data_IF_732235187927
#
_entry.id   IF_732235187927
#
_cell.length_a   1.000
_cell.length_b   1.000
_cell.length_c   1.000
_cell.angle_alpha   90.00
_cell.angle_beta   90.00
_cell.angle_gamma   90.00
#
_symmetry.space_group_name_H-M   'P 1'
#
loop_
_entity.id
_entity.type
_entity.pdbx_description
1 polymer ?
#
# COMPACT_ATOMS: atom_id res chain seq x y z
N UNK A 1 -11.40 -3.24 69.94
CA UNK A 1 -10.84 -4.71 69.91
C UNK A 1 -11.34 -5.74 68.95
N UNK A 2 -11.02 -5.52 67.67
CA UNK A 2 -9.75 -6.01 66.85
C UNK A 2 -10.75 -7.76 66.54
N UNK A 3 -10.54 -8.36 65.94
CA UNK A 3 -10.11 -8.18 64.49
C UNK A 3 -10.51 -9.37 63.40
N UNK A 4 -11.66 -9.25 62.11
CA UNK A 4 -11.39 -9.95 61.35
C UNK A 4 -10.12 -10.63 60.77
N UNK A 5 -9.98 -12.00 61.10
CA UNK A 5 -8.96 -12.01 60.30
C UNK A 5 -8.42 -12.34 58.86
N UNK A 6 -7.67 -11.32 58.17
CA UNK A 6 -7.02 -11.40 57.08
C UNK A 6 -6.71 -12.65 56.42
N UNK A 7 -7.50 -12.70 55.09
CA UNK A 7 -6.92 -13.69 54.27
C UNK A 7 -6.89 -13.51 52.96
N UNK A 8 -5.35 -12.85 52.56
CA UNK A 8 -4.67 -12.35 51.64
C UNK A 8 -4.25 -13.97 51.23
N UNK A 9 -4.48 -14.69 50.03
CA UNK A 9 -3.99 -15.40 49.32
C UNK A 9 -3.91 -14.67 47.80
N UNK A 10 -2.27 -14.82 47.60
CA UNK A 10 -1.69 -14.45 46.48
C UNK A 10 -1.90 -15.43 45.53
N UNK A 11 -3.20 -15.09 44.38
CA UNK A 11 -3.25 -15.80 43.40
C UNK A 11 -2.21 -15.83 42.32
N UNK A 12 -1.14 -16.39 42.53
CA UNK A 12 -0.15 -16.36 41.53
C UNK A 12 -0.34 -17.58 40.49
N UNK A 13 0.23 -16.77 39.26
CA UNK A 13 0.49 -17.17 37.92
C UNK A 13 0.77 -18.64 37.63
N UNK A 14 1.24 -19.11 38.79
CA UNK A 14 1.63 -20.89 38.46
C UNK A 14 0.41 -21.14 39.18
N UNK A 15 -0.19 -20.97 39.97
CA UNK A 15 -2.01 -21.66 40.31
C UNK A 15 -2.87 -22.13 39.14
N UNK A 16 -2.68 -20.64 38.08
CA UNK A 16 -3.64 -21.33 36.79
C UNK A 16 -2.82 -22.01 35.92
N UNK A 17 -1.92 -22.07 35.57
CA UNK A 17 -0.53 -22.69 34.37
C UNK A 17 -1.00 -24.61 35.11
N UNK A 18 -1.38 -25.06 36.29
CA UNK A 18 -1.48 -25.74 36.98
C UNK A 18 -3.31 -26.82 36.78
N UNK A 19 -4.26 -25.89 36.35
CA UNK A 19 -5.40 -26.06 36.43
C UNK A 19 -5.43 -26.75 35.17
N UNK A 20 -4.95 -26.33 34.31
CA UNK A 20 -4.61 -26.47 32.69
C UNK A 20 -4.30 -28.02 32.22
N UNK A 21 -4.23 -28.49 33.43
CA UNK A 21 -3.26 -29.83 32.65
C UNK A 21 -4.26 -31.22 32.86
N UNK A 22 -5.01 -30.66 33.31
CA UNK A 22 -6.38 -31.48 34.16
C UNK A 22 -7.60 -32.29 33.10
N UNK A 23 -8.09 -31.27 32.16
CA UNK A 23 -9.15 -31.47 31.55
C UNK A 23 -9.25 -31.50 30.08
N UNK A 24 -8.43 -32.35 29.56
CA UNK A 24 -7.92 -32.25 27.85
C UNK A 24 -8.84 -33.61 28.08
N UNK A 25 -10.10 -33.96 27.79
CA UNK A 25 -11.46 -35.28 27.44
C UNK A 25 -12.21 -34.52 27.31
N UNK A 26 -12.91 -34.72 25.62
CA UNK A 26 -14.23 -34.19 24.63
C UNK A 26 -14.36 -33.01 25.21
N UNK A 27 -13.66 -32.13 24.13
CA UNK A 27 -14.69 -31.00 23.55
C UNK A 27 -14.72 -31.41 21.99
N UNK A 28 -15.76 -31.48 20.91
CA UNK A 28 -15.54 -31.93 19.81
C UNK A 28 -14.29 -31.23 18.69
N UNK A 29 -14.16 -32.17 18.14
CA UNK A 29 -13.45 -31.60 16.98
C UNK A 29 -14.42 -31.64 16.02
N UNK A 30 -14.32 -30.41 16.06
CA UNK A 30 -15.45 -29.59 14.76
C UNK A 30 -13.84 -29.36 14.32
N UNK A 31 -14.30 -30.06 12.23
CA UNK A 31 -13.02 -30.28 11.77
C UNK A 31 -12.88 -28.54 11.04
N UNK A 32 -12.02 -28.00 11.82
CA UNK A 32 -11.13 -27.07 11.41
C UNK A 32 -10.70 -27.18 10.12
N UNK A 33 -10.94 -26.70 8.72
CA UNK A 33 -10.03 -26.88 7.78
C UNK A 33 -8.59 -26.87 8.20
N UNK A 34 -8.02 -27.80 8.18
CA UNK A 34 -6.51 -27.96 8.26
C UNK A 34 -6.44 -26.78 7.09
N UNK A 35 -5.81 -25.16 7.74
CA UNK A 35 -5.56 -24.10 6.88
C UNK A 35 -4.50 -25.06 5.79
N UNK A 36 -4.43 -25.31 4.64
CA UNK A 36 -3.39 -25.87 3.69
C UNK A 36 -2.10 -24.77 4.43
N UNK A 37 -1.19 -25.33 4.73
CA UNK A 37 0.06 -25.35 5.04
C UNK A 37 0.36 -24.62 3.49
N UNK A 38 0.52 -23.91 3.26
CA UNK A 38 0.55 -22.37 2.23
C UNK A 38 1.19 -23.11 0.83
N UNK A 39 1.05 -24.00 0.09
CA UNK A 39 2.23 -24.43 -0.73
C UNK A 39 3.52 -23.72 -0.78
N UNK A 40 4.19 -23.43 -0.22
CA UNK A 40 5.06 -22.25 -0.28
C UNK A 40 5.64 -22.30 -2.45
N UNK A 41 4.84 -20.52 -2.71
CA UNK A 41 4.97 -20.72 -4.19
C UNK A 41 6.47 -20.76 -4.50
N UNK A 42 6.73 -21.64 -5.49
CA UNK A 42 8.53 -22.06 -5.47
C UNK A 42 8.49 -20.52 -6.66
N UNK A 43 8.66 -19.73 -5.69
CA UNK A 43 8.93 -18.21 -6.55
C UNK A 43 10.78 -18.49 -6.70
N UNK A 44 11.14 -18.86 -8.15
CA UNK A 44 12.98 -18.67 -8.47
C UNK A 44 12.50 -17.51 -8.98
N UNK A 45 13.90 -16.43 -8.28
CA UNK A 45 14.39 -15.53 -8.09
C UNK A 45 15.24 -15.46 -9.96
N UNK A 46 15.06 -14.59 -11.01
CA UNK A 46 15.36 -14.59 -11.80
C UNK A 46 17.16 -14.42 -11.69
N UNK A 47 18.38 -15.57 -12.02
CA UNK A 47 19.30 -15.55 -11.34
C UNK A 47 20.51 -14.12 -12.68
N UNK A 48 20.81 -13.35 -11.82
CA UNK A 48 21.52 -12.33 -13.57
C UNK A 48 22.75 -11.98 -13.01
N UNK A 49 24.27 -11.71 -13.65
CA UNK A 49 25.40 -11.31 -12.96
C UNK A 49 24.71 -9.91 -13.01
N UNK A 50 25.95 -8.99 -11.86
CA UNK A 50 26.23 -7.68 -11.40
C UNK A 50 26.02 -6.85 -12.76
N UNK A 51 26.75 -7.05 -13.77
CA UNK A 51 26.96 -6.26 -14.92
C UNK A 51 25.24 -5.73 -15.60
N UNK A 52 24.60 -7.24 -15.81
CA UNK A 52 23.17 -7.52 -16.41
C UNK A 52 22.52 -6.74 -15.56
N UNK A 53 22.57 -7.00 -14.00
CA UNK A 53 21.46 -5.66 -12.91
C UNK A 53 21.74 -5.01 -13.40
N UNK A 54 23.13 -3.88 -13.48
CA UNK A 54 23.13 -3.03 -13.60
C UNK A 54 22.56 -2.18 -14.69
N UNK A 55 22.31 -2.89 -16.13
CA UNK A 55 21.91 -2.46 -17.03
C UNK A 55 20.23 -2.09 -17.39
N UNK A 56 19.52 -3.21 -16.46
CA UNK A 56 17.91 -3.34 -16.52
C UNK A 56 17.37 -2.27 -16.14
N UNK A 57 16.23 -1.63 -16.63
CA UNK A 57 15.58 -0.82 -16.27
C UNK A 57 14.61 -1.38 -15.00
N UNK A 58 13.84 -0.46 -14.56
CA UNK A 58 13.02 -0.72 -13.21
C UNK A 58 11.77 -1.65 -14.17
N UNK A 59 11.12 -1.21 -14.93
CA UNK A 59 9.64 -1.86 -15.84
C UNK A 59 10.36 -3.69 -15.87
N UNK A 60 11.42 -3.28 -17.06
CA UNK A 60 11.83 -4.45 -16.98
C UNK A 60 12.29 -5.48 -15.72
N UNK A 61 12.93 -5.32 -14.46
CA UNK A 61 13.18 -5.70 -13.44
C UNK A 61 11.69 -6.28 -12.95
N UNK A 62 10.90 -5.20 -12.90
CA UNK A 62 9.41 -5.79 -12.11
C UNK A 62 8.74 -6.96 -13.41
N UNK A 63 8.42 -7.01 -14.28
CA UNK A 63 8.02 -7.54 -15.64
C UNK A 63 8.87 -9.30 -15.39
N UNK A 64 10.09 -9.28 -14.66
CA UNK A 64 11.04 -10.56 -15.39
C UNK A 64 10.46 -11.16 -13.59
N UNK A 65 10.39 -10.35 -12.36
CA UNK A 65 9.93 -11.24 -11.06
C UNK A 65 8.74 -11.47 -11.43
N UNK A 66 8.89 -12.81 -11.17
CA UNK A 66 7.73 -13.99 -10.28
C UNK A 66 6.53 -13.74 -9.48
N UNK A 67 7.48 -13.07 -8.29
CA UNK A 67 6.70 -12.62 -7.13
C UNK A 67 5.80 -11.01 -7.69
N UNK A 68 6.35 -10.34 -8.62
CA UNK A 68 5.61 -9.18 -8.85
C UNK A 68 4.39 -9.65 -9.84
N UNK A 69 4.25 -10.75 -11.05
CA UNK A 69 3.59 -10.78 -11.80
C UNK A 69 2.65 -11.73 -10.79
N UNK A 70 2.54 -12.61 -10.16
CA UNK A 70 1.70 -13.44 -9.30
C UNK A 70 0.88 -12.40 -8.08
N UNK A 71 1.92 -11.70 -8.11
CA UNK A 71 0.67 -10.63 -6.68
C UNK A 71 -0.19 -9.89 -7.55
N UNK A 72 0.75 -8.80 -9.20
CA UNK A 72 -0.44 -8.65 -9.90
C UNK A 72 -1.66 -9.49 -10.32
N UNK A 73 -1.13 -10.84 -10.90
CA UNK A 73 -2.21 -11.62 -11.48
C UNK A 73 -3.49 -12.15 -10.39
N UNK A 74 -2.79 -12.16 -9.06
CA UNK A 74 -3.64 -11.63 -7.89
C UNK A 74 -4.88 -11.03 -8.06
N UNK A 75 -4.33 -9.50 -7.93
CA UNK A 75 -4.90 -8.23 -7.95
C UNK A 75 -5.94 -8.58 -9.25
N UNK A 76 -5.42 -9.15 -10.25
CA UNK A 76 -6.64 -8.89 -11.38
C UNK A 76 -7.36 -10.02 -11.06
N UNK A 77 -7.32 -11.08 -10.49
CA UNK A 77 -7.74 -12.13 -9.94
C UNK A 77 -9.02 -11.44 -9.20
N UNK A 78 -8.72 -11.23 -8.11
CA UNK A 78 -9.79 -10.61 -7.31
C UNK A 78 -10.52 -9.27 -7.59
N UNK A 79 -9.88 -8.58 -8.29
CA UNK A 79 -10.91 -7.33 -9.19
C UNK A 79 -11.82 -7.94 -9.82
N UNK A 80 -11.40 -9.30 -10.29
CA UNK A 80 -12.38 -9.81 -11.17
C UNK A 80 -13.85 -10.70 -10.48
N UNK A 81 -13.79 -10.93 -9.24
CA UNK A 81 -14.72 -11.32 -8.31
C UNK A 81 -15.62 -10.58 -7.73
N UNK A 82 -15.64 -8.97 -8.31
CA UNK A 82 -16.47 -7.90 -8.06
C UNK A 82 -17.63 -8.12 -8.66
N UNK A 83 -19.07 -8.43 -8.15
CA UNK A 83 -20.30 -8.24 -8.49
C UNK A 83 -20.42 -7.54 -9.54
N UNK A 84 -20.91 -6.22 -8.75
CA UNK A 84 -20.88 -5.26 -9.75
C UNK A 84 -20.00 -4.91 -11.26
N UNK A 85 -20.96 -5.39 -12.24
CA UNK A 85 -19.94 -5.31 -13.13
C UNK A 85 -19.49 -3.73 -13.52
N UNK A 86 -20.05 -2.85 -13.14
CA UNK A 86 -19.48 -1.66 -13.66
C UNK A 86 -18.10 -1.33 -12.85
N UNK A 87 -18.41 -1.62 -11.53
CA UNK A 87 -17.10 -1.28 -10.81
C UNK A 87 -15.63 -1.90 -10.82
N UNK A 88 -16.34 -3.73 -11.83
CA UNK A 88 -15.40 -4.62 -11.59
C UNK A 88 -14.65 -3.91 -12.70
N UNK A 89 -15.45 -3.57 -13.95
CA UNK A 89 -14.65 -3.04 -15.38
C UNK A 89 -13.54 -1.51 -15.17
N UNK A 90 -14.09 -1.03 -14.20
CA UNK A 90 -13.50 0.37 -14.00
C UNK A 90 -12.24 0.20 -13.07
N UNK A 91 -12.40 -1.08 -11.87
CA UNK A 91 -11.17 -1.45 -11.36
C UNK A 91 -10.32 -2.09 -11.93
N UNK A 92 -10.47 -2.67 -12.98
CA UNK A 92 -9.67 -3.95 -13.92
C UNK A 92 -9.19 -2.62 -15.09
N UNK A 93 -9.81 -1.95 -15.51
CA UNK A 93 -8.97 -0.66 -16.27
C UNK A 93 -8.44 0.10 -15.43
N UNK A 94 -8.19 0.80 -14.57
CA UNK A 94 -7.46 1.43 -13.97
C UNK A 94 -6.03 0.32 -13.36
N UNK A 95 -6.37 -0.79 -12.87
CA UNK A 95 -5.21 -1.43 -13.06
C UNK A 95 -4.46 -2.04 -14.08
N UNK A 96 -5.35 -2.01 -15.46
CA UNK A 96 -4.24 -2.49 -16.04
C UNK A 96 -3.63 -1.01 -17.04
N UNK A 97 -4.60 0.38 -16.69
CA UNK A 97 -3.51 1.54 -17.02
C UNK A 97 -4.35 2.26 -16.14
N UNK A 98 -3.18 2.52 -14.88
CA UNK A 98 -3.16 3.78 -13.95
C UNK A 98 -2.70 5.26 -14.58
N UNK A 99 -3.48 5.52 -15.95
CA UNK A 99 -2.68 6.98 -16.56
C UNK A 99 -4.05 7.71 -15.52
N UNK A 100 -4.01 9.18 -15.56
CA UNK A 100 -4.71 9.89 -14.69
C UNK A 100 -5.59 10.50 -15.41
N UNK A 101 -6.76 9.97 -16.04
CA UNK A 101 -7.70 10.55 -16.57
C UNK A 101 -8.17 11.85 -16.46
N UNK A 102 -7.91 12.43 -14.96
CA UNK A 102 -8.42 13.76 -14.18
C UNK A 102 -7.33 14.45 -15.02
N UNK A 103 -6.44 14.33 -15.94
CA UNK A 103 -5.60 15.29 -16.71
C UNK A 103 -5.96 16.17 -17.78
N UNK A 104 -7.13 15.51 -18.22
CA UNK A 104 -8.09 16.24 -19.22
C UNK A 104 -8.75 17.42 -18.84
N UNK A 105 -8.85 17.59 -17.67
CA UNK A 105 -9.01 18.88 -16.90
C UNK A 105 -8.59 19.62 -16.83
N UNK A 106 -7.41 19.59 -17.21
CA UNK A 106 -5.68 20.75 -17.26
C UNK A 106 -5.18 20.78 -18.60
N UNK A 107 -5.92 21.10 -19.51
CA UNK A 107 -5.73 21.17 -20.64
C UNK A 107 -4.41 22.15 -21.17
N UNK A 108 -4.33 23.01 -20.37
CA UNK A 108 -3.29 23.92 -20.08
C UNK A 108 -3.39 24.72 -18.58
N UNK A 109 -2.21 25.87 -18.28
CA UNK A 109 -1.68 26.00 -17.16
C UNK A 109 -2.85 27.00 -16.61
N UNK A 110 -3.44 27.48 -17.52
CA UNK A 110 -4.96 28.34 -16.68
C UNK A 110 -5.48 27.54 -15.99
N UNK A 111 -6.16 26.22 -15.94
CA UNK A 111 -6.86 25.56 -14.97
C UNK A 111 -6.19 24.92 -13.89
N UNK A 112 -4.52 24.67 -14.31
CA UNK A 112 -3.92 24.49 -12.91
C UNK A 112 -3.41 25.59 -11.77
N UNK A 113 -3.12 26.95 -12.78
CA UNK A 113 -3.43 27.61 -12.06
C UNK A 113 -4.76 27.74 -11.07
N UNK A 114 -6.13 27.87 -11.72
CA UNK A 114 -7.23 28.09 -10.51
C UNK A 114 -7.04 27.47 -9.44
N UNK A 115 -7.14 25.64 -10.07
CA UNK A 115 -6.90 24.65 -9.12
C UNK A 115 -5.73 25.03 -7.97
N UNK A 116 -4.74 25.36 -8.06
CA UNK A 116 -3.74 25.78 -7.30
C UNK A 116 -4.03 26.72 -6.31
N UNK A 117 -4.48 28.34 -6.93
CA UNK A 117 -5.77 28.95 -6.27
C UNK A 117 -6.34 28.59 -4.77
N UNK A 118 -7.56 27.56 -5.64
CA UNK A 118 -8.37 26.89 -4.26
C UNK A 118 -8.17 26.14 -3.59
N UNK A 119 -6.91 25.10 -3.51
CA UNK A 119 -5.80 24.51 -2.89
C UNK A 119 -5.10 25.08 -1.62
N UNK A 120 -4.44 26.44 -2.27
CA UNK A 120 -3.96 27.32 -1.11
C UNK A 120 -4.47 28.47 -0.50
N UNK A 121 -5.57 28.29 -0.70
CA UNK A 121 -6.72 29.16 -0.18
C UNK A 121 -7.06 28.24 0.92
N UNK A 122 -7.74 26.95 0.69
CA UNK A 122 -7.75 26.00 1.82
C UNK A 122 -6.75 25.52 2.66
N UNK A 123 -5.72 25.94 2.05
CA UNK A 123 -4.32 25.78 2.68
C UNK A 123 -3.70 24.00 2.89
N UNK A 124 -4.25 23.21 1.70
CA UNK A 124 -4.44 22.42 1.31
C UNK A 124 -2.12 21.93 0.46
N UNK A 125 -2.15 23.05 0.48
CA UNK A 125 -0.56 23.09 -0.39
C UNK A 125 -0.13 24.75 -0.31
N UNK A 126 1.27 24.89 -0.15
CA UNK A 126 2.25 26.13 -0.23
C UNK A 126 1.87 27.01 -1.67
N UNK A 127 2.03 28.43 -0.84
CA UNK A 127 1.69 29.59 -2.11
C UNK A 127 2.58 29.28 -3.13
N UNK A 128 3.87 28.43 -2.78
CA UNK A 128 4.98 28.67 -3.66
C UNK A 128 5.05 26.82 -4.61
N UNK A 129 4.03 26.08 -4.33
CA UNK A 129 3.98 25.06 -4.61
C UNK A 129 3.93 25.23 -6.35
N UNK A 130 4.56 24.56 -6.78
CA UNK A 130 5.08 24.46 -8.52
C UNK A 130 3.55 23.60 -9.07
N UNK A 131 3.21 23.38 -10.18
CA UNK A 131 2.09 22.34 -10.81
C UNK A 131 2.67 21.03 -10.56
N UNK A 132 4.29 20.81 -10.56
CA UNK A 132 4.47 19.46 -10.43
C UNK A 132 4.39 19.09 -9.64
N UNK A 133 4.29 19.72 -8.48
CA UNK A 133 4.17 19.54 -7.17
C UNK A 133 2.89 18.34 -6.47
N UNK A 134 1.88 19.01 -6.93
CA UNK A 134 0.63 18.67 -6.69
C UNK A 134 0.37 17.96 -8.27
N UNK A 135 0.53 18.16 -9.40
CA UNK A 135 -0.20 17.82 -10.08
C UNK A 135 1.18 16.79 -10.99
N UNK A 136 2.02 15.71 -10.87
CA UNK A 136 2.85 15.10 -11.50
C UNK A 136 2.97 15.19 -13.14
N UNK A 137 4.58 14.71 -13.90
CA UNK A 137 4.30 15.08 -15.37
C UNK A 137 3.55 13.84 -15.65
N UNK A 138 2.79 13.82 -16.82
CA UNK A 138 2.21 13.35 -17.08
C UNK A 138 2.41 13.51 -18.91
N UNK A 139 1.56 12.10 -19.21
CA UNK A 139 2.07 11.87 -20.85
C UNK A 139 1.06 11.98 -21.43
N UNK A 140 -0.40 11.24 -21.14
CA UNK A 140 -1.40 10.87 -21.93
C UNK A 140 -2.12 9.64 -21.05
N UNK A 141 -3.68 10.08 -21.11
CA UNK A 141 -4.34 9.19 -20.50
C UNK A 141 -4.56 7.66 -20.92
N UNK A 142 -4.31 7.78 -22.34
CA UNK A 142 -4.18 6.14 -22.86
C UNK A 142 -3.04 5.84 -22.49
N UNK A 143 -2.38 6.08 -21.93
CA UNK A 143 -1.24 5.12 -21.36
C UNK A 143 0.15 6.02 -20.31
N UNK A 144 -0.28 4.61 -19.26
CA UNK A 144 0.70 5.24 -17.09
C UNK A 144 1.99 5.30 -17.85
N UNK A 145 2.33 6.19 -17.00
CA UNK A 145 4.16 6.50 -17.49
C UNK A 145 4.92 5.40 -16.80
N UNK A 146 3.93 4.89 -15.81
CA UNK A 146 4.96 3.17 -15.54
C UNK A 146 3.22 2.05 -14.79
N UNK A 147 3.18 0.96 -15.65
CA UNK A 147 2.98 0.07 -15.52
C UNK A 147 2.04 -0.07 -13.93
N UNK A 148 0.91 -0.12 -13.52
CA UNK A 148 0.90 -0.74 -11.99
C UNK A 148 1.69 -1.69 -11.49
N UNK A 149 2.28 -2.82 -11.55
CA UNK A 149 2.87 -3.80 -11.35
C UNK A 149 4.49 -3.07 -11.30
N UNK A 150 4.59 -2.08 -12.09
CA UNK A 150 5.82 -1.43 -12.09
C UNK A 150 6.22 -0.28 -11.05
N UNK A 151 5.13 -0.02 -10.97
CA UNK A 151 5.50 1.25 -10.20
C UNK A 151 6.11 0.91 -8.65
N UNK A 152 6.63 1.79 -7.70
CA UNK A 152 6.89 1.34 -6.04
C UNK A 152 5.90 1.67 -5.50
N UNK A 153 5.92 0.73 -4.25
CA UNK A 153 4.43 1.27 -3.21
C UNK A 153 4.76 2.18 -2.24
N UNK A 154 5.87 2.80 -2.41
CA UNK A 154 5.91 4.00 -1.96
C UNK A 154 7.80 4.77 -1.94
N UNK A 155 7.57 6.01 -1.30
CA UNK A 155 8.56 6.54 -1.65
C UNK A 155 9.92 6.06 -1.15
N UNK A 156 11.15 6.50 -1.77
CA UNK A 156 12.03 5.46 -2.35
C UNK A 156 13.03 5.71 -0.84
N UNK A 157 12.89 6.16 0.25
CA UNK A 157 13.36 5.64 1.52
C UNK A 157 12.66 4.80 2.51
N UNK A 158 11.78 4.57 1.96
CA UNK A 158 10.47 3.99 2.45
C UNK A 158 9.81 2.16 2.26
N UNK A 159 9.05 1.84 2.96
CA UNK A 159 8.46 0.45 2.65
C UNK A 159 8.12 0.03 0.58
N UNK A 160 7.97 -1.46 0.12
CA UNK A 160 7.80 -1.16 -1.09
C UNK A 160 8.43 -0.06 -1.69
N UNK A 161 9.26 0.34 -1.82
CA UNK A 161 10.25 1.16 -2.28
C UNK A 161 11.00 0.78 -3.94
N UNK A 162 10.39 0.03 -4.37
CA UNK A 162 11.33 -0.69 -5.34
C UNK A 162 10.28 -1.48 -6.65
N UNK A 163 10.96 -1.59 -7.85
CA UNK A 163 9.97 -1.83 -9.17
C UNK A 163 9.16 -2.91 -8.69
N UNK A 164 7.61 -3.02 -9.18
CA UNK A 164 6.81 -3.46 -8.37
C UNK A 164 6.43 -3.80 -7.14
N UNK A 165 7.01 -3.21 -6.47
CA UNK A 165 6.39 -2.64 -4.87
C UNK A 165 4.93 -2.51 -4.58
N UNK A 166 4.43 -1.82 -5.61
CA UNK A 166 3.12 -1.33 -5.40
C UNK A 166 2.16 -2.60 -5.79
N UNK A 167 2.74 -3.47 -6.64
CA UNK A 167 1.43 -4.92 -6.54
C UNK A 167 1.64 -5.77 -5.35
N UNK A 168 2.94 -5.79 -4.54
CA UNK A 168 3.25 -6.89 -4.07
C UNK A 168 2.10 -6.35 -2.43
N UNK A 169 2.61 -4.64 -2.24
CA UNK A 169 2.13 -3.60 -1.29
C UNK A 169 0.37 -3.78 -1.30
N UNK A 170 0.00 -3.47 -2.40
CA UNK A 170 -1.27 -4.28 -2.22
C UNK A 170 -2.16 -5.33 -2.59
N UNK A 171 -1.10 -6.49 -3.12
CA UNK A 171 -1.88 -7.77 -2.79
C UNK A 171 -1.90 -8.20 -1.80
N UNK A 172 -0.91 -7.57 -0.51
CA UNK A 172 -1.02 -8.36 0.81
C UNK A 172 -2.41 -7.20 1.50
N UNK A 173 -2.49 -6.04 1.11
CA UNK A 173 -3.57 -5.09 1.91
C UNK A 173 -4.25 -6.14 1.44
N UNK A 174 -4.80 -6.10 0.27
CA UNK A 174 -6.18 -6.81 -0.31
C UNK A 174 -6.32 -8.34 0.47
N UNK A 175 -5.31 -8.98 0.66
CA UNK A 175 -5.74 -10.23 1.62
C UNK A 175 -5.99 -10.11 2.94
N UNK A 176 -5.22 -8.88 3.83
CA UNK A 176 -5.68 -8.05 4.57
C UNK A 176 -7.13 -8.03 4.98
N UNK A 177 -7.69 -6.94 4.02
CA UNK A 177 -8.90 -6.47 3.79
C UNK A 177 -9.88 -7.62 3.98
N UNK A 178 -9.56 -8.18 3.06
CA UNK A 178 -10.88 -9.44 2.53
C UNK A 178 -10.20 -10.92 4.42
N UNK A 179 -9.42 -10.84 5.02
CA UNK A 179 -8.73 -11.36 6.11
C UNK A 179 -10.00 -10.88 7.30
N UNK A 180 -9.81 -9.69 7.49
CA UNK A 180 -10.90 -8.68 8.21
C UNK A 180 -12.32 -8.66 8.01
N UNK A 181 -12.69 -8.78 6.47
CA UNK A 181 -14.00 -8.82 5.96
C UNK A 181 -14.67 -9.99 6.38
N UNK A 182 -14.02 -11.56 6.22
CA UNK A 182 -14.37 -12.90 6.82
C UNK A 182 -14.21 -13.14 8.47
N UNK A 183 -13.63 -12.38 9.26
CA UNK A 183 -13.36 -12.41 10.37
C UNK A 183 -14.91 -11.61 10.90
N UNK A 184 -15.51 -10.36 10.51
CA UNK A 184 -16.99 -9.90 10.87
C UNK A 184 -17.67 -10.61 10.63
N UNK A 185 -17.75 -10.73 8.79
CA UNK A 185 -18.92 -11.35 8.39
C UNK A 185 -19.47 -12.43 9.52
N UNK A 186 -18.19 -13.67 9.82
CA UNK A 186 -18.23 -14.80 10.20
C UNK A 186 -18.88 -14.74 11.76
N UNK A 187 -18.33 -13.79 12.71
CA UNK A 187 -18.07 -13.55 13.78
C UNK A 187 -19.36 -12.71 14.19
N UNK A 188 -19.80 -11.43 13.67
CA UNK A 188 -20.88 -10.53 13.58
C UNK A 188 -21.89 -10.67 12.69
N UNK A 189 -22.17 -11.08 11.51
CA UNK A 189 -22.71 -10.97 10.51
C UNK A 189 -22.56 -9.95 9.71
N UNK A 190 -21.96 -9.11 10.10
CA UNK A 190 -21.74 -7.94 9.80
C UNK A 190 -21.94 -7.52 8.20
N UNK A 191 -23.20 -6.99 8.03
CA UNK A 191 -23.34 -6.94 6.32
C UNK A 191 -22.73 -5.69 5.36
N UNK A 192 -21.08 -5.84 5.41
CA UNK A 192 -20.43 -5.21 4.36
C UNK A 192 -20.48 -5.43 3.17
N UNK A 193 -20.36 -5.05 2.38
CA UNK A 193 -20.08 -4.51 1.18
C UNK A 193 -19.21 -5.36 0.20
N UNK A 194 -18.58 -6.62 -0.33
CA UNK A 194 -17.22 -6.88 -0.18
C UNK A 194 -17.04 -6.95 -1.43
N UNK A 195 -17.87 -6.29 -3.05
CA UNK A 195 -17.48 -5.30 -4.06
C UNK A 195 -16.85 -4.20 -3.59
N UNK A 196 -17.24 -3.66 -2.39
CA UNK A 196 -16.30 -2.27 -1.74
C UNK A 196 -14.96 -2.27 -1.05
N UNK A 197 -15.03 -3.37 -0.69
CA UNK A 197 -13.95 -3.68 0.27
C UNK A 197 -12.76 -4.11 -0.43
N UNK A 198 -13.19 -4.90 -1.47
CA UNK A 198 -11.79 -5.37 -2.56
C UNK A 198 -11.95 -4.10 -3.34
N UNK A 199 -12.61 -3.36 -4.16
CA UNK A 199 -12.23 -2.34 -5.19
C UNK A 199 -11.26 -1.01 -4.18
N UNK A 200 -12.32 -0.84 -2.85
CA UNK A 200 -11.39 0.47 -2.46
C UNK A 200 -9.94 -0.25 -2.06
N UNK A 201 -9.53 -1.58 -1.51
CA UNK A 201 -8.28 -1.74 -0.65
C UNK A 201 -7.34 -2.27 -2.02
N UNK A 202 -7.95 -2.23 -3.57
CA UNK A 202 -7.36 -2.53 -5.07
C UNK A 202 -6.37 -1.18 -5.45
N UNK A 203 -7.33 -0.14 -5.13
CA UNK A 203 -7.04 1.30 -5.52
C UNK A 203 -6.66 2.50 -4.53
N UNK A 204 -6.58 1.86 -3.60
CA UNK A 204 -6.32 2.99 -2.48
C UNK A 204 -5.25 3.97 -2.98
N UNK A 205 -4.36 3.10 -3.62
CA UNK A 205 -2.71 4.11 -4.08
C UNK A 205 -2.93 4.19 -5.25
N UNK A 206 -3.35 3.88 -6.62
CA UNK A 206 -3.87 3.83 -7.60
C UNK A 206 -3.01 4.88 -8.29
N UNK A 207 -2.58 6.03 -8.31
CA UNK A 207 -1.57 6.90 -8.81
C UNK A 207 -0.32 7.21 -7.95
N UNK A 208 0.15 5.94 -7.42
CA UNK A 208 1.58 5.66 -7.04
C UNK A 208 2.12 5.66 -8.12
N UNK A 209 1.83 4.69 -9.09
CA UNK A 209 2.48 5.09 -10.73
C UNK A 209 2.80 6.17 -11.55
N UNK A 210 1.94 6.96 -11.22
CA UNK A 210 2.33 8.65 -11.69
C UNK A 210 2.83 9.36 -10.53
N UNK A 211 2.92 9.24 -9.46
CA UNK A 211 3.69 10.05 -8.42
C UNK A 211 5.06 10.17 -8.44
N UNK A 212 5.02 8.02 -7.69
CA UNK A 212 6.77 7.83 -8.03
C UNK A 212 7.21 7.54 -9.19
N UNK A 213 7.19 8.37 -10.31
CA UNK A 213 8.22 7.94 -11.70
C UNK A 213 9.41 7.62 -11.77
N UNK A 214 9.97 6.45 -12.08
CA UNK A 214 11.60 6.43 -12.08
C UNK A 214 12.16 7.36 -12.85
N UNK A 215 13.24 7.65 -11.98
CA UNK A 215 14.59 8.53 -12.31
C UNK A 215 15.83 8.05 -12.81
N UNK A 216 16.48 8.70 -13.89
CA UNK A 216 17.97 8.44 -14.57
C UNK A 216 18.72 7.59 -13.78
N UNK A 217 18.61 7.69 -12.59
CA UNK A 217 19.55 7.30 -11.40
C UNK A 217 19.16 6.02 -10.77
N UNK A 218 17.66 5.64 -10.99
CA UNK A 218 17.16 4.23 -10.65
C UNK A 218 16.20 4.68 -9.80
N UNK A 219 16.95 5.81 -8.94
CA UNK A 219 15.42 6.30 -7.89
C UNK A 219 13.92 6.83 -7.90
N UNK A 220 13.14 6.33 -7.23
CA UNK A 220 11.75 7.17 -7.71
C UNK A 220 11.85 8.70 -7.19
N UNK A 221 10.64 9.21 -8.07
CA UNK A 221 10.52 10.69 -8.44
C UNK A 221 9.80 11.05 -6.32
N UNK A 222 10.93 12.18 -5.63
CA UNK A 222 9.90 12.58 -4.63
C UNK A 222 8.55 12.96 -4.66
N UNK A 223 7.74 12.41 -3.74
CA UNK A 223 6.11 13.08 -3.63
C UNK A 223 6.67 14.09 -2.53
N UNK A 224 5.18 15.09 -3.14
CA UNK A 224 5.21 16.08 -2.09
C UNK A 224 3.82 16.09 -1.29
N UNK A 225 3.52 16.42 -0.34
CA UNK A 225 2.59 16.31 0.28
C UNK A 225 1.37 17.42 -0.01
N UNK A 226 0.22 17.14 -0.16
CA UNK A 226 -0.89 17.41 -0.42
C UNK A 226 -1.93 17.17 0.76
N UNK A 227 -2.64 18.27 0.71
CA UNK A 227 -4.04 18.34 2.41
C UNK A 227 -3.28 17.34 3.34
N UNK A 228 -2.03 17.09 3.86
CA UNK A 228 -1.53 16.57 5.06
C UNK A 228 -0.99 15.38 4.86
N UNK A 229 -1.51 14.46 3.73
CA UNK A 229 -1.05 13.26 3.12
C UNK A 229 0.21 13.36 2.26
N UNK A 230 0.51 12.20 1.74
CA UNK A 230 1.37 11.86 0.30
C UNK A 230 0.11 12.14 -0.94
N UNK A 231 0.55 13.39 -1.70
CA UNK A 231 -0.25 13.24 -2.93
C UNK A 231 -0.52 12.28 -3.53
N UNK A 232 0.03 10.92 -3.77
CA UNK A 232 -0.69 9.74 -4.33
C UNK A 232 -2.11 9.65 -4.03
N UNK A 233 -2.38 10.15 -2.46
CA UNK A 233 -4.01 9.31 -1.80
C UNK A 233 -5.10 10.87 -2.41
N UNK A 234 -4.36 11.42 -2.52
CA UNK A 234 -5.77 12.20 -2.93
C UNK A 234 -5.98 12.50 -4.05
N UNK A 235 -4.44 12.33 -4.97
CA UNK A 235 -4.61 12.13 -6.14
C UNK A 235 -5.36 10.63 -6.82
N UNK A 236 -5.42 9.87 -5.88
CA UNK A 236 -6.10 8.84 -6.38
C UNK A 236 -7.74 8.78 -6.18
N UNK A 237 -8.04 9.45 -5.26
CA UNK A 237 -9.59 9.98 -4.80
C UNK A 237 -9.77 11.04 -5.93
N UNK A 238 -9.19 11.67 -6.02
CA UNK A 238 -9.63 13.16 -7.39
C UNK A 238 -10.12 12.37 -8.63
N UNK A 239 -9.24 11.16 -9.05
CA UNK A 239 -9.32 10.72 -10.07
C UNK A 239 -10.98 9.72 -9.81
N UNK A 240 -10.94 8.70 -8.73
CA UNK A 240 -11.98 8.00 -8.75
C UNK A 240 -13.07 8.82 -9.06
N UNK A 241 -13.76 10.63 -8.40
CA UNK A 241 -13.99 11.21 -8.58
C UNK A 241 -14.62 11.82 -10.00
N UNK A 242 -13.63 11.86 -10.35
CA UNK A 242 -13.27 12.72 -11.95
C UNK A 242 -14.02 11.36 -13.20
N UNK A 243 -14.13 10.05 -12.68
CA UNK A 243 -14.77 8.93 -13.34
C UNK A 243 -16.31 8.72 -12.81
N UNK A 244 -16.26 9.58 -11.79
CA UNK A 244 -17.51 9.34 -11.14
C UNK A 244 -18.05 8.13 -10.79
N UNK A 245 -17.31 7.74 -9.66
CA UNK A 245 -17.39 6.71 -8.74
C UNK A 245 -18.37 6.22 -7.82
N UNK A 246 -18.71 5.11 -6.99
CA UNK A 246 -20.01 5.40 -6.10
C UNK A 246 -19.28 5.98 -4.96
N UNK A 247 -19.71 6.75 -4.29
CA UNK A 247 -19.21 7.73 -2.88
C UNK A 247 -19.23 6.79 -1.75
N UNK A 248 -19.69 5.82 -1.88
CA UNK A 248 -19.16 4.57 -1.09
C UNK A 248 -17.72 4.19 -1.12
N UNK A 249 -17.56 4.18 -2.36
CA UNK A 249 -16.13 3.65 -2.66
C UNK A 249 -14.70 4.44 -2.76
N UNK A 250 -15.48 5.66 -2.91
CA UNK A 250 -14.31 6.89 -2.41
C UNK A 250 -14.25 7.41 -0.85
N UNK A 251 -15.37 7.32 -0.28
CA UNK A 251 -15.27 7.24 1.11
C UNK A 251 -14.51 6.35 1.43
N UNK A 252 -14.29 4.78 1.53
CA UNK A 252 -13.94 4.02 1.69
C UNK A 252 -12.28 3.98 0.97
N UNK A 253 -12.19 4.24 0.04
CA UNK A 253 -10.39 4.35 -0.22
C UNK A 253 -9.88 5.22 0.39
N UNK A 254 -10.17 6.85 0.78
CA UNK A 254 -9.97 7.60 1.21
C UNK A 254 -9.78 7.20 2.96
N UNK A 255 -10.56 6.34 3.60
CA UNK A 255 -10.06 5.94 4.82
C UNK A 255 -8.66 5.12 5.09
N UNK A 256 -8.00 4.49 3.79
CA UNK A 256 -6.98 4.25 3.42
C UNK A 256 -5.83 4.09 4.52
N UNK A 257 -5.51 5.72 4.71
CA UNK A 257 -4.77 6.74 5.73
C UNK A 257 -5.33 7.21 7.07
N UNK A 258 -6.00 6.90 7.09
CA UNK A 258 -7.03 7.46 8.47
C UNK A 258 -8.26 6.74 8.22
N UNK A 259 -9.28 6.55 9.82
CA UNK A 259 -10.41 6.21 9.64
C UNK A 259 -11.25 7.01 10.53
N UNK A 260 -12.35 7.25 10.15
CA UNK A 260 -13.51 8.10 11.14
C UNK A 260 -14.13 7.87 12.29
N UNK A 261 -12.98 7.07 13.45
CA UNK A 261 -13.10 6.48 14.41
C UNK A 261 -12.99 7.39 15.83
N UNK A 262 -12.45 8.58 15.40
CA UNK A 262 -12.67 10.02 16.60
C UNK A 262 -13.41 11.08 15.31
N UNK A 263 -13.22 12.37 16.44
CA UNK A 263 -13.40 13.54 15.08
C UNK A 263 -12.25 14.05 14.85
N UNK A 264 -11.34 14.17 14.99
CA UNK A 264 -9.68 14.41 14.90
C UNK A 264 -9.55 13.68 13.43
N UNK A 265 -9.58 12.16 13.94
CA UNK A 265 -9.15 11.14 12.64
C UNK A 265 -10.41 11.69 11.31
N UNK A 266 -11.31 11.32 11.35
CA UNK A 266 -12.31 12.09 10.66
C UNK A 266 -12.03 13.32 9.39
N UNK A 267 -11.73 14.79 10.78
CA UNK A 267 -11.55 15.88 9.89
C UNK A 267 -9.96 15.38 8.52
N UNK A 268 -9.54 14.62 8.96
CA UNK A 268 -8.35 14.38 7.92
C UNK A 268 -9.52 13.67 6.46
N UNK A 269 -9.79 12.62 7.07
CA UNK A 269 -10.70 12.00 5.72
C UNK A 269 -10.64 12.96 5.06
N UNK A 270 -11.81 13.46 5.60
CA UNK A 270 -13.14 14.88 4.89
C UNK A 270 -12.01 15.74 3.96
N UNK A 271 -10.93 15.85 4.31
CA UNK A 271 -10.29 17.25 4.44
C UNK A 271 -9.88 16.58 3.06
N UNK A 272 -9.21 14.93 2.75
CA UNK A 272 -8.65 14.80 1.76
C UNK A 272 -9.69 14.46 0.76
N UNK A 273 -10.92 14.23 1.00
CA UNK A 273 -11.89 14.37 0.16
C UNK A 273 -12.36 15.64 -0.25
N UNK A 274 -12.56 16.41 0.33
CA UNK A 274 -12.46 18.02 -0.35
C UNK A 274 -11.54 18.62 -0.93
N UNK A 275 -10.45 18.17 -0.83
CA UNK A 275 -8.95 18.58 -1.51
C UNK A 275 -8.95 17.66 -2.85
N UNK A 276 -9.59 16.20 -2.93
CA UNK A 276 -9.66 15.70 -4.24
C UNK A 276 -11.01 16.15 -4.94
N UNK A 277 -11.90 16.73 -4.64
CA UNK A 277 -13.10 17.25 -4.65
C UNK A 277 -12.58 18.51 -5.93
N UNK A 278 -11.79 19.50 -5.11
CA UNK A 278 -11.11 20.75 -5.58
C UNK A 278 -10.41 20.04 -6.90
N UNK A 279 -9.48 19.38 -7.24
CA UNK A 279 -8.70 18.55 -8.09
C UNK A 279 -9.64 18.30 -9.38
N UNK A 280 -11.30 17.54 -8.97
CA UNK A 280 -11.96 17.10 -9.77
C UNK A 280 -12.49 18.11 -10.37
N UNK A 281 -12.72 18.99 -9.75
CA UNK A 281 -13.83 20.52 -9.96
C UNK A 281 -15.47 19.94 -9.71
N UNK A 282 -15.55 19.30 -8.42
CA UNK A 282 -16.77 18.74 -8.08
C UNK A 282 -17.24 19.45 -6.71
N UNK A 283 -17.78 19.49 -6.78
CA UNK A 283 -18.74 19.68 -4.74
C UNK A 283 -18.94 18.64 -4.27
N UNK A 284 -18.03 18.37 -2.60
CA UNK A 284 -18.18 17.03 -2.27
C UNK A 284 -19.37 16.71 -1.56
N UNK A 285 -19.84 18.02 -1.25
CA UNK A 285 -21.32 17.58 -0.55
C UNK A 285 -22.15 17.30 -1.72
N UNK A 286 -22.65 17.62 -2.89
CA UNK A 286 -23.76 17.15 -3.99
C UNK A 286 -23.13 16.05 -4.44
N UNK A 287 -22.06 15.97 -4.43
CA UNK A 287 -21.34 14.21 -5.00
C UNK A 287 -21.55 13.30 -3.85
N UNK A 288 -21.77 13.45 -2.57
CA UNK A 288 -22.21 12.56 -1.61
C UNK A 288 -21.16 12.14 -1.10
N UNK A 289 -19.98 12.75 -1.03
CA UNK A 289 -18.83 12.29 -0.18
C UNK A 289 -19.16 12.81 1.51
N UNK A 290 -19.94 14.02 1.84
CA UNK A 290 -19.67 14.56 2.99
C UNK A 290 -21.17 14.97 3.31
N UNK A 291 -21.59 14.73 4.76
CA UNK A 291 -22.94 15.06 4.99
C UNK A 291 -23.77 16.68 4.24
N UNK A 292 -25.18 16.80 4.18
CA UNK A 292 -25.38 18.10 3.65
C UNK A 292 -25.41 19.57 4.06
N UNK A 293 -24.43 18.98 5.66
CA UNK A 293 -24.00 20.63 6.31
C UNK A 293 -22.17 21.10 5.69
N UNK A 294 -22.09 19.19 5.32
CA UNK A 294 -20.37 19.44 5.04
C UNK A 294 -19.43 19.53 6.24
N UNK A 295 -19.90 18.80 7.58
CA UNK A 295 -19.35 18.56 9.16
C UNK A 295 -19.20 17.58 9.13
N UNK A 296 -19.50 16.31 7.98
CA UNK A 296 -18.93 15.31 8.88
C UNK A 296 -19.01 14.03 7.57
N UNK A 297 -18.37 12.82 7.75
CA UNK A 297 -18.84 11.87 6.46
C UNK A 297 -20.11 11.10 6.77
N UNK A 298 -20.75 10.74 5.99
CA UNK A 298 -22.31 10.14 5.25
C UNK A 298 -22.35 9.60 6.52
N UNK A 299 -23.81 9.49 7.28
CA UNK A 299 -23.72 8.77 8.60
C UNK A 299 -25.14 8.27 7.73
N UNK A 300 -25.01 6.31 8.21
CA UNK A 300 -24.22 5.72 9.12
C UNK A 300 -23.14 5.76 8.78
N UNK A 301 -21.61 5.90 9.81
CA UNK A 301 -20.04 5.64 9.21
C UNK A 301 -20.09 3.78 8.35
N UNK A 302 -19.61 3.59 7.13
CA UNK A 302 -19.30 2.53 6.86
C UNK A 302 -18.19 1.56 7.26
N UNK A 303 -18.24 0.30 7.36
CA UNK A 303 -17.54 -0.50 8.18
C UNK A 303 -16.32 -0.15 7.02
N UNK A 304 -16.53 -0.66 5.91
CA UNK A 304 -16.07 -0.97 3.86
C UNK A 304 -14.57 -0.23 4.62
N UNK A 305 -14.84 1.55 4.94
CA UNK A 305 -13.80 2.44 5.42
C UNK A 305 -12.88 1.81 6.33
N UNK A 306 -13.30 1.59 7.20
CA UNK A 306 -12.30 1.03 9.06
C UNK A 306 -11.56 -0.36 7.93
N UNK A 307 -12.25 -1.15 7.33
CA UNK A 307 -11.41 -2.35 6.55
C UNK A 307 -10.43 -2.23 5.86
N UNK A 308 -10.77 -1.08 5.06
CA UNK A 308 -9.80 -0.13 4.46
C UNK A 308 -8.15 0.27 5.26
N UNK A 309 -9.00 0.83 6.17
CA UNK A 309 -7.62 1.46 6.54
C UNK A 309 -6.86 0.44 7.62
N UNK A 310 -7.82 -1.08 8.03
CA UNK A 310 -6.82 -1.98 8.64
C UNK A 310 -6.13 -2.51 7.50
N UNK A 311 -6.34 -2.77 5.99
CA UNK A 311 -6.14 -3.60 5.09
C UNK A 311 -4.65 -3.00 4.88
N UNK A 312 -4.52 -1.95 5.41
CA UNK A 312 -3.16 -0.84 4.28
C UNK A 312 -2.25 -0.59 5.52
N UNK A 313 -2.17 -1.63 6.49
CA UNK A 313 -1.00 -1.50 7.84
C UNK A 313 -0.27 -2.43 7.81
N UNK A 314 0.66 -2.95 6.76
CA UNK A 314 1.52 -3.35 6.89
C UNK A 314 2.93 -3.03 6.98
N UNK A 315 2.76 -1.49 6.77
CA UNK A 315 3.66 -0.59 7.33
C UNK A 315 4.35 -0.93 8.32
N UNK A 316 3.64 -1.42 8.96
CA UNK A 316 3.47 -1.46 10.73
C UNK A 316 5.12 -2.57 10.70
N UNK A 317 5.38 -3.56 9.46
CA UNK A 317 6.65 -4.28 9.66
C UNK A 317 7.54 -4.51 8.23
N UNK A 318 6.91 -3.53 7.29
CA UNK A 318 7.79 -3.30 6.22
C UNK A 318 8.64 -1.84 5.94
N UNK A 319 7.65 -1.03 6.90
CA UNK A 319 8.76 0.55 6.94
C UNK A 319 10.17 0.22 7.96
N UNK A 320 10.26 -0.47 9.22
CA UNK A 320 11.75 -0.66 9.89
C UNK A 320 12.55 -1.69 8.71
N UNK A 321 11.51 -2.68 8.77
CA UNK A 321 12.27 -3.97 7.48
C UNK A 321 12.97 -3.14 6.44
N UNK A 322 12.65 -2.27 5.74
CA UNK A 322 13.26 -1.69 4.87
C UNK A 322 14.36 -0.69 5.14
N UNK A 323 14.22 0.22 5.77
CA UNK A 323 15.44 0.97 6.55
C UNK A 323 16.88 -0.48 7.08
N UNK A 324 15.85 -1.41 7.69
CA UNK A 324 17.27 -2.18 8.18
C UNK A 324 17.87 -3.00 6.82
N UNK A 325 16.95 -3.05 5.41
CA UNK A 325 17.37 -4.02 4.45
C UNK A 325 18.44 -2.95 3.34
N UNK A 326 17.89 -1.88 3.57
CA UNK A 326 18.76 -1.41 2.65
C UNK A 326 19.99 -1.07 3.34
N UNK A 327 20.13 -0.73 4.49
CA UNK A 327 21.30 -0.29 5.16
C UNK A 327 22.00 -1.38 5.11
N UNK A 328 21.84 -3.12 5.48
CA UNK A 328 22.21 -4.32 5.35
C UNK A 328 22.87 -4.53 3.40
N UNK A 329 21.92 -4.08 2.52
CA UNK A 329 22.53 -4.44 1.50
C UNK A 329 23.14 -3.49 0.93
N UNK A 330 23.69 -1.89 1.90
CA UNK A 330 24.74 -1.14 1.18
C UNK A 330 25.86 -2.07 2.06
N UNK A 331 26.26 -2.75 3.03
CA UNK A 331 27.26 -3.27 3.99
C UNK A 331 27.57 -4.43 2.72
N UNK A 332 26.73 -5.06 2.30
CA UNK A 332 26.70 -6.04 1.09
C UNK A 332 27.59 -6.00 0.06
N UNK A 333 26.85 -4.74 -0.90
CA UNK A 333 27.21 -4.26 -1.78
C UNK A 333 28.80 -3.83 -2.06
N UNK A 334 28.73 -3.20 -0.74
CA UNK A 334 30.98 -3.07 -0.44
C UNK A 334 32.12 -3.81 -0.18
N UNK A 335 31.20 -5.21 0.63
CA UNK A 335 31.88 -6.26 0.93
C UNK A 335 32.42 -7.00 -0.46
N UNK A 336 30.95 -7.64 -0.90
CA UNK A 336 31.19 -8.38 -1.98
C UNK A 336 30.57 -8.00 -2.89
N UNK A 337 30.69 -6.97 -3.69
CA UNK A 337 30.35 -6.20 -4.48
C UNK A 337 31.22 -5.28 -4.85
N UNK A 338 32.12 -5.02 -4.44
CA UNK A 338 33.58 -3.86 -4.35
C UNK A 338 32.38 -2.32 -4.87
N UNK A 339 31.32 -2.49 -3.99
CA UNK A 339 30.77 -0.91 -4.36
C UNK A 339 31.75 -0.09 -3.47
N UNK A 340 32.03 0.99 -4.11
CA UNK A 340 32.42 2.53 -3.04
C UNK A 340 31.75 2.89 -2.42
N UNK A 341 31.94 3.93 -1.55
CA UNK A 341 30.66 4.62 -0.62
C UNK A 341 30.29 5.72 -1.54
N UNK A 342 30.70 6.17 -2.75
CA UNK A 342 30.09 6.79 -3.58
C UNK A 342 29.21 6.38 -4.63
N UNK A 343 29.62 4.78 -4.58
CA UNK A 343 28.39 4.16 -5.05
C UNK A 343 27.36 3.67 -4.62
N UNK A 344 26.92 3.99 -3.46
CA UNK A 344 26.00 3.78 -2.32
C UNK A 344 24.97 5.09 -2.80
N UNK A 345 25.45 5.93 -3.15
CA UNK A 345 24.42 6.75 -3.62
C UNK A 345 24.38 7.28 -4.67
N UNK A 346 24.83 5.96 -5.58
CA UNK A 346 24.69 6.08 -7.52
C UNK A 346 23.47 5.42 -8.27
N UNK A 347 22.91 5.76 -9.19
CA UNK A 347 22.77 4.21 -10.15
C UNK A 347 23.37 2.73 -9.95
N UNK A 348 24.41 2.71 -9.53
CA UNK A 348 25.02 1.52 -8.93
C UNK A 348 23.95 0.64 -8.04
N UNK A 349 24.31 1.41 -7.08
CA UNK A 349 23.42 0.92 -5.80
C UNK A 349 21.85 0.83 -5.67
N UNK A 350 21.49 1.97 -6.48
CA UNK A 350 19.97 1.43 -7.24
C UNK A 350 19.25 0.78 -7.86
N UNK A 351 20.43 0.20 -8.99
CA UNK A 351 19.89 -0.88 -9.46
C UNK A 351 20.03 -2.27 -8.80
N UNK A 352 21.00 -2.68 -8.26
CA UNK A 352 21.05 -3.26 -7.22
C UNK A 352 20.51 -3.90 -6.04
N UNK A 353 19.75 -2.87 -5.40
CA UNK A 353 18.78 -3.12 -4.79
C UNK A 353 17.37 -2.97 -4.98
N UNK A 354 17.16 -2.15 -6.45
CA UNK A 354 16.15 -2.65 -7.18
C UNK A 354 15.52 -3.61 -7.12
N UNK A 355 16.89 -4.01 -7.97
CA UNK A 355 16.94 -5.65 -8.44
C UNK A 355 16.28 -6.63 -7.78
N UNK A 356 16.88 -6.95 -6.25
CA UNK A 356 16.84 -7.90 -5.24
C UNK A 356 15.23 -7.81 -4.67
N UNK A 357 15.39 -6.25 -4.25
CA UNK A 357 13.68 -6.41 -4.20
C UNK A 357 12.46 -6.55 -4.91
N UNK A 358 13.24 -6.54 -6.49
CA UNK A 358 11.74 -7.07 -7.19
C UNK A 358 12.02 -8.03 -7.62
N UNK A 359 12.94 -8.76 -7.21
CA UNK A 359 13.07 -9.85 -7.28
C UNK A 359 12.77 -11.16 -6.43
N UNK A 360 12.54 -10.50 -5.12
CA UNK A 360 12.98 -11.04 -3.94
C UNK A 360 11.72 -10.53 -2.44
N UNK A 361 11.27 -9.50 -2.70
CA UNK A 361 10.41 -8.36 -2.34
C UNK A 361 12.09 -8.00 -1.31
N UNK A 362 11.37 -6.74 -0.27
CA UNK A 362 12.00 -6.32 0.51
C UNK A 362 11.93 -7.22 1.87
N UNK A 363 10.47 -7.67 1.88
CA UNK A 363 9.79 -8.42 3.22
C UNK A 363 10.84 -9.99 3.28
N UNK A 364 10.83 -10.87 2.38
CA UNK A 364 11.39 -12.18 1.93
C UNK A 364 12.99 -11.86 2.40
N UNK A 365 13.82 -10.74 2.26
CA UNK A 365 15.51 -10.56 2.39
C UNK A 365 15.47 -10.39 3.70
N UNK A 366 14.02 -9.64 4.10
CA UNK A 366 14.19 -9.48 5.78
C UNK A 366 13.57 -10.58 6.41
N UNK A 367 12.70 -11.57 5.93
CA UNK A 367 12.45 -12.50 6.98
C UNK A 367 13.70 -13.56 6.92
N UNK A 368 14.47 -13.43 5.84
CA UNK A 368 15.65 -14.76 5.69
C UNK A 368 16.14 -14.16 6.71
N UNK A 369 17.42 -12.95 6.27
CA UNK A 369 17.88 -12.62 7.49
C UNK A 369 17.33 -12.31 9.23
N UNK A 370 16.20 -12.26 9.53
CA UNK A 370 15.95 -12.24 10.49
C UNK A 370 15.90 -13.65 10.95
N UNK A 371 15.22 -14.65 10.32
CA UNK A 371 15.64 -16.38 11.37
C UNK A 371 16.53 -17.44 10.57
N UNK A 372 17.32 -16.70 9.62
CA UNK A 372 18.30 -17.76 9.00
C UNK A 372 19.92 -16.95 9.12
N UNK A 373 19.58 -15.92 9.44
CA UNK A 373 21.17 -14.88 9.54
C UNK A 373 21.75 -14.67 8.66
N UNK A 374 23.23 -14.23 8.18
CA UNK A 374 23.80 -13.21 7.72
C UNK A 374 24.46 -14.21 6.50
N UNK A 375 24.46 -15.18 7.02
CA UNK A 375 25.50 -16.68 6.02
C UNK A 375 24.14 -16.53 4.79
N UNK A 376 22.60 -17.13 5.25
CA UNK A 376 21.90 -16.96 4.57
C UNK A 376 21.58 -16.12 3.38
N UNK A 377 20.99 -14.77 4.07
CA UNK A 377 20.85 -13.92 4.08
C UNK A 377 21.68 -13.62 2.47
N UNK A 378 23.13 -13.82 2.70
CA UNK A 378 24.56 -13.38 1.37
C UNK A 378 24.82 -14.39 0.69
N UNK A 379 23.75 -15.70 0.92
CA UNK A 379 23.70 -17.00 -0.30
C UNK A 379 22.60 -16.38 -0.81
N UNK A 380 21.40 -16.18 -0.50
CA UNK A 380 20.47 -15.79 -1.48
C UNK A 380 20.31 -14.44 -2.38
N UNK A 381 21.13 -13.52 -1.73
CA UNK A 381 21.47 -12.29 -2.55
C UNK A 381 22.70 -12.47 -4.00
N UNK A 382 23.71 -13.72 -3.71
CA UNK A 382 24.82 -14.00 -4.67
C UNK A 382 23.83 -14.96 -5.27
N UNK A 383 22.96 -15.99 -5.02
CA UNK A 383 22.11 -16.88 -5.73
C UNK A 383 21.54 -16.32 -6.94
N UNK A 384 20.77 -14.76 -6.83
CA UNK A 384 20.13 -13.92 -7.40
C UNK A 384 21.12 -12.83 -8.30
N UNK A 385 21.90 -12.17 -7.60
CA UNK A 385 23.01 -11.44 -8.54
C UNK A 385 24.56 -11.67 -8.49
N UNK A 386 24.87 -12.92 -9.01
CA UNK A 386 26.21 -13.37 -9.32
C UNK A 386 27.79 -11.84 -9.55
N UNK A 387 28.39 -11.76 -8.58
CA UNK A 387 29.36 -10.65 -8.41
C UNK A 387 29.88 -10.71 -9.66
#
# INVERSE_FOLDING_TARGET
MNLLPDMTSDFSRRAFLRMSAGAAAALAVTSLPTASLAKRLEIKPKKVSLADCLSLDEITMAKQSSYVQHAYDFLLQTAGEIQDSSLRHTTLAILRNPAPTLMERYPGDAQKEQTKQQLVKAGYIKPDAQYTDFLPPYQSAASAVIPFYAAPGSGYASHHCYPGGLATHVAVNVNAALGFYNAYKDAFRYPMNRDIVIAAQTLHDLHKPWVFQWQPDGSSRKEYTLAGAGAHHVLSIAELIHRQMPASLIIAMACAHNHPGTPADEQEVMSWLRAAAIIAGQDAVMYGLLESDGQSLPLPRRAEGFITHLGDHDYVLSVPAAKWMIARLGEIARHKYAMSEPDLQSKKFNAFRNYLFSQLTLEQLYLVWSTEGDEALLDLITATVNP
#
